data_IF_988894516264
#
_entry.id   IF_988894516264
#
_cell.length_a   1.000
_cell.length_b   1.000
_cell.length_c   1.000
_cell.angle_alpha   90.00
_cell.angle_beta   90.00
_cell.angle_gamma   90.00
#
_symmetry.space_group_name_H-M   'P 1'
#
loop_
_entity.id
_entity.type
_entity.pdbx_description
1 polymer ?
#
# COMPACT_ATOMS: atom_id res chain seq x y z
N UNK A 1 2.84 -14.40 3.42
CA UNK A 1 3.47 -13.43 3.11
C UNK A 1 3.01 -11.93 2.59
N UNK A 2 3.50 -11.11 3.30
CA UNK A 2 2.66 -9.38 2.74
C UNK A 2 3.28 -8.66 1.73
N UNK A 3 2.47 -8.60 0.65
CA UNK A 3 2.90 -7.23 -0.30
C UNK A 3 2.77 -6.28 0.05
N UNK A 4 3.75 -5.30 0.40
CA UNK A 4 3.55 -3.95 0.59
C UNK A 4 3.18 -3.04 -1.24
N UNK A 5 2.10 -2.81 -1.40
CA UNK A 5 1.88 -1.83 -2.58
C UNK A 5 1.76 -0.17 -1.90
N UNK A 6 2.20 0.40 -3.21
CA UNK A 6 2.30 2.01 -2.80
C UNK A 6 1.84 2.34 -4.43
N UNK A 7 1.12 3.71 -4.12
CA UNK A 7 0.08 4.01 -5.31
C UNK A 7 0.06 5.46 -4.52
N UNK A 8 -0.79 5.95 -5.82
CA UNK A 8 -1.50 7.43 -5.93
C UNK A 8 -2.97 7.18 -4.76
N UNK A 9 -2.85 8.24 -3.65
CA UNK A 9 -4.34 8.26 -3.41
C UNK A 9 -5.31 9.24 -3.83
N UNK A 10 -5.12 9.78 -4.72
CA UNK A 10 -6.24 11.09 -6.43
C UNK A 10 -6.74 9.97 -6.54
N UNK A 11 -8.08 10.56 -6.68
CA UNK A 11 -9.06 9.55 -7.78
C UNK A 11 -9.06 10.27 -9.19
N UNK A 12 -8.31 11.35 -9.41
CA UNK A 12 -7.98 12.18 -10.38
C UNK A 12 -6.74 11.52 -11.29
N UNK A 13 -7.01 10.14 -11.60
CA UNK A 13 -6.25 9.48 -12.45
C UNK A 13 -7.58 8.35 -13.43
N UNK A 14 -6.27 7.90 -14.31
CA UNK A 14 -7.50 6.94 -15.61
C UNK A 14 -7.89 6.08 -14.85
N UNK A 15 -9.38 5.22 -15.01
CA UNK A 15 -9.72 4.40 -14.71
C UNK A 15 -8.87 3.26 -14.87
N UNK A 16 -8.37 2.80 -15.95
CA UNK A 16 -7.30 1.73 -16.29
C UNK A 16 -6.50 1.40 -14.94
N UNK A 17 -5.79 2.32 -14.08
CA UNK A 17 -5.09 1.90 -13.36
C UNK A 17 -5.77 1.71 -12.14
N UNK A 18 -6.99 2.36 -11.65
CA UNK A 18 -7.90 2.31 -10.63
C UNK A 18 -8.28 0.51 -10.64
N UNK A 19 -8.35 0.28 -11.66
CA UNK A 19 -9.06 -1.27 -12.29
C UNK A 19 -8.30 -2.42 -12.38
N UNK A 20 -6.86 -1.63 -12.56
CA UNK A 20 -5.44 -2.47 -12.70
C UNK A 20 -5.22 -3.12 -10.72
N UNK A 21 -4.94 -1.61 -9.79
CA UNK A 21 -4.80 -1.76 -8.99
C UNK A 21 -5.95 -2.87 -8.15
N UNK A 22 -7.02 -2.66 -8.23
CA UNK A 22 -8.59 -3.60 -8.20
C UNK A 22 -7.79 -5.29 -8.26
N UNK A 23 -7.94 -5.43 -9.48
CA UNK A 23 -7.30 -6.71 -9.98
C UNK A 23 -6.25 -6.91 -9.35
N UNK A 24 -4.87 -6.29 -9.01
CA UNK A 24 -3.75 -6.75 -8.26
C UNK A 24 -4.14 -7.12 -6.64
N UNK A 25 -5.15 -6.59 -5.78
CA UNK A 25 -5.58 -6.46 -4.95
C UNK A 25 -6.06 -7.86 -4.64
N UNK A 26 -7.02 -8.22 -5.55
CA UNK A 26 -7.79 -8.84 -5.30
C UNK A 26 -6.62 -10.67 -6.03
N UNK A 27 -5.70 -10.40 -6.68
CA UNK A 27 -5.23 -11.73 -6.63
C UNK A 27 -3.78 -11.75 -5.63
N UNK A 28 -3.36 -10.70 -4.78
CA UNK A 28 -2.88 -10.84 -3.53
C UNK A 28 -3.68 -11.38 -2.79
N UNK A 29 -4.75 -11.47 -2.61
CA UNK A 29 -5.60 -12.09 -1.58
C UNK A 29 -5.86 -13.27 -2.29
N UNK A 30 -6.11 -13.92 -3.30
CA UNK A 30 -6.25 -15.07 -3.91
C UNK A 30 -5.31 -15.95 -3.91
N UNK A 31 -4.01 -15.45 -4.00
CA UNK A 31 -2.64 -16.11 -3.51
C UNK A 31 -2.65 -16.70 -2.38
N UNK A 32 -3.61 -15.76 -1.32
CA UNK A 32 -3.40 -16.31 0.05
C UNK A 32 -2.29 -15.15 1.10
N UNK A 33 -2.29 -14.03 0.31
CA UNK A 33 -0.82 -13.10 0.58
C UNK A 33 -1.61 -12.19 1.23
N UNK A 34 -0.92 -11.21 2.06
CA UNK A 34 -1.98 -10.03 3.08
C UNK A 34 -1.27 -8.84 2.04
N UNK A 35 -1.99 -7.75 1.99
CA UNK A 35 -1.92 -6.77 1.70
C UNK A 35 -1.73 -5.82 2.76
N UNK A 36 -0.88 -5.31 2.44
CA UNK A 36 0.05 -3.95 3.18
C UNK A 36 -0.46 -2.76 2.24
N UNK A 37 -0.70 -1.82 2.92
CA UNK A 37 -0.94 -0.52 2.33
C UNK A 37 -0.94 0.92 3.26
N UNK A 38 -1.16 1.98 2.81
CA UNK A 38 -1.43 3.18 3.67
C UNK A 38 -2.20 3.77 3.68
N UNK A 39 -3.49 2.67 4.05
CA UNK A 39 -4.83 2.72 4.88
C UNK A 39 -5.95 3.73 4.19
N UNK A 40 -5.23 4.09 2.77
CA UNK A 40 -5.81 5.39 2.42
C UNK A 40 -7.42 4.20 1.39
N UNK A 41 -8.47 5.31 1.80
CA UNK A 41 -9.79 4.84 0.83
C UNK A 41 -9.68 4.89 -0.78
N UNK A 42 -8.94 5.69 -1.17
CA UNK A 42 -8.70 7.14 -2.12
C UNK A 42 -8.01 6.11 -3.62
N UNK A 43 -8.05 6.30 -4.57
CA UNK A 43 -6.67 6.29 -5.46
C UNK A 43 -6.71 4.54 -5.86
N UNK A 44 -5.21 4.29 -5.80
CA UNK A 44 -4.74 3.12 -6.15
C UNK A 44 -5.01 2.26 -4.85
N UNK A 45 -4.04 2.82 -3.58
CA UNK A 45 -4.61 2.30 -2.53
C UNK A 45 -5.97 1.79 -2.22
N UNK A 46 -7.10 2.55 -2.52
CA UNK A 46 -8.45 2.93 -2.11
C UNK A 46 -8.57 1.10 -3.13
N UNK A 47 -8.71 1.25 -4.30
CA UNK A 47 -8.91 0.27 -5.62
C UNK A 47 -8.27 -1.37 -4.88
N UNK A 48 -6.74 -1.22 -4.42
CA UNK A 48 -5.82 -2.36 -4.14
C UNK A 48 -6.56 -2.85 -3.23
N UNK A 49 -7.31 -1.94 -1.63
CA UNK A 49 -7.74 -2.60 -0.64
C UNK A 49 -9.42 -3.39 -1.10
N UNK A 50 -10.19 -2.46 -1.85
CA UNK A 50 -11.18 -3.64 -2.06
C UNK A 50 -11.51 -4.61 -3.09
N UNK A 51 -10.51 -4.61 -3.97
CA UNK A 51 -9.86 -6.08 -4.13
C UNK A 51 -9.50 -6.89 -3.31
N UNK A 52 -8.46 -7.06 -2.45
CA UNK A 52 -8.33 -7.61 -1.73
C UNK A 52 -9.54 -7.99 -0.52
N UNK A 53 -10.13 -7.59 -0.33
CA UNK A 53 -11.64 -6.83 0.75
C UNK A 53 -12.22 -7.97 0.19
N UNK A 54 -12.44 -7.58 -1.05
CA UNK A 54 -13.78 -8.38 -1.96
C UNK A 54 -13.25 -10.26 -2.20
N UNK A 55 -12.09 -10.31 -2.00
CA UNK A 55 -11.48 -11.49 -1.91
C UNK A 55 -11.31 -12.30 -0.72
N UNK A 56 -11.40 -11.67 0.27
CA UNK A 56 -11.65 -12.46 1.65
C UNK A 56 -9.74 -12.54 1.86
N UNK A 57 -9.29 -11.29 1.53
CA UNK A 57 -7.79 -10.81 1.86
C UNK A 57 -7.70 -10.03 3.14
N UNK A 58 -6.56 -10.75 3.84
CA UNK A 58 -6.20 -9.90 4.92
C UNK A 58 -5.31 -8.78 4.72
N UNK A 59 -5.80 -7.67 5.63
CA UNK A 59 -5.57 -6.17 4.67
C UNK A 59 -5.05 -5.57 6.46
N UNK A 60 -3.84 -4.84 5.95
CA UNK A 60 -2.84 -4.30 6.68
C UNK A 60 -2.72 -2.56 6.55
N UNK A 61 -3.53 -1.87 6.87
CA UNK A 61 -3.04 -0.43 6.97
C UNK A 61 -2.48 0.21 8.16
N UNK A 62 -1.55 0.83 7.19
CA UNK A 62 -0.44 1.68 8.60
C UNK A 62 -0.70 3.51 8.01
N UNK A 63 -1.38 3.71 9.05
CA UNK A 63 -1.80 5.61 8.61
C UNK A 63 -1.40 6.27 10.13
N UNK A 64 -0.78 7.51 9.68
CA UNK A 64 -0.78 8.26 10.34
C UNK A 64 -2.04 8.75 11.53
N UNK A 65 -2.08 9.52 12.50
CA UNK A 65 -3.10 9.99 13.16
C UNK A 65 -4.22 11.36 12.20
N UNK A 66 -3.53 12.07 11.67
CA UNK A 66 -4.05 12.86 10.92
C UNK A 66 -4.81 12.80 9.79
N UNK A 67 -4.27 11.37 9.62
CA UNK A 67 -5.74 10.82 8.13
C UNK A 67 -6.88 10.36 8.66
N UNK A 68 -7.05 10.01 10.21
CA UNK A 68 -8.11 9.52 10.45
C UNK A 68 -9.16 10.84 10.55
N UNK A 69 -8.52 11.77 11.33
CA UNK A 69 -9.40 13.12 11.30
C UNK A 69 -10.53 13.61 10.11
N UNK A 70 -9.06 13.65 9.33
CA UNK A 70 -10.10 14.04 7.65
C UNK A 70 -10.61 13.36 7.06
N UNK A 71 -10.88 11.77 7.83
CA UNK A 71 -11.88 10.56 7.08
C UNK A 71 -11.43 10.19 5.59
N UNK A 72 -10.21 9.84 5.60
CA UNK A 72 -9.58 9.78 4.15
C UNK A 72 -8.96 8.08 4.49
N UNK A 73 -9.54 7.22 5.63
CA UNK A 73 -9.23 6.43 5.67
C UNK A 73 -9.82 5.19 5.61
N UNK A 74 -9.71 3.59 5.24
CA UNK A 74 -10.61 2.38 4.39
C UNK A 74 -10.56 2.08 6.23
N UNK A 75 -12.10 1.64 6.51
CA UNK A 75 -12.63 1.32 7.37
C UNK A 75 -13.00 -0.07 7.84
N UNK A 76 -12.49 -0.67 6.87
CA UNK A 76 -12.42 -2.36 7.06
C UNK A 76 -11.43 -3.31 6.54
N UNK A 77 -10.26 -2.62 7.19
CA UNK A 77 -8.67 -3.42 7.44
C UNK A 77 -9.18 -4.67 8.57
N UNK A 78 -8.60 -5.43 8.14
CA UNK A 78 -8.53 -6.39 8.92
C UNK A 78 -7.76 -6.10 10.31
N UNK A 79 -6.15 -5.26 10.13
CA UNK A 79 -5.13 -4.49 10.85
C UNK A 79 -5.30 -3.18 10.34
N UNK A 80 -5.30 -2.16 11.55
CA UNK A 80 -4.81 -0.59 11.16
C UNK A 80 -4.13 -0.25 12.26
N UNK A 81 -2.87 0.29 11.96
CA UNK A 81 -1.74 0.45 12.42
C UNK A 81 -2.14 2.16 12.90
N UNK A 82 -1.87 2.82 13.86
CA UNK A 82 -1.76 4.48 13.82
C UNK A 82 -0.58 4.50 13.83
N UNK A 83 0.05 5.87 13.63
CA UNK A 83 1.04 6.50 13.64
C UNK A 83 1.33 7.55 14.13
N UNK A 84 2.25 8.21 14.79
CA UNK A 84 1.68 9.78 15.09
C UNK A 84 2.51 10.24 14.02
N UNK A 85 3.96 9.63 13.25
CA UNK A 85 4.33 10.35 11.99
C UNK A 85 3.98 9.45 10.98
N UNK A 86 4.17 10.52 9.46
CA UNK A 86 4.62 9.23 8.04
C UNK A 86 5.71 8.77 8.01
N UNK A 87 7.09 9.43 8.91
CA UNK A 87 8.36 8.04 9.00
C UNK A 87 7.61 7.12 9.51
N UNK A 88 7.18 7.01 10.52
CA UNK A 88 7.09 5.82 11.28
C UNK A 88 5.59 5.12 10.56
N UNK A 89 4.98 5.55 9.72
CA UNK A 89 3.92 4.71 8.48
C UNK A 89 5.28 3.84 7.84
N UNK A 90 6.04 4.71 6.68
CA UNK A 90 6.76 4.19 6.28
C UNK A 90 7.57 3.19 6.50
N UNK A 91 8.43 3.61 7.98
CA UNK A 91 9.61 2.31 8.63
C UNK A 91 8.68 0.69 8.78
N UNK A 92 7.11 1.00 9.66
CA UNK A 92 6.16 0.05 9.88
C UNK A 92 5.97 -0.61 8.42
N UNK A 93 5.41 -0.10 7.28
CA UNK A 93 5.14 -0.58 6.18
C UNK A 93 5.82 -1.24 5.63
N UNK A 94 7.65 -0.96 5.37
CA UNK A 94 8.77 -1.33 4.99
C UNK A 94 9.25 -2.56 5.77
N UNK A 95 9.24 -2.74 7.41
CA UNK A 95 9.08 -3.77 8.10
C UNK A 95 8.35 -4.70 7.81
N UNK A 96 7.66 -4.79 7.78
CA UNK A 96 6.37 -5.75 7.96
C UNK A 96 5.91 -6.14 6.28
N UNK A 97 6.43 -5.85 5.87
CA UNK A 97 6.50 -6.28 4.02
C UNK A 97 7.82 -7.32 3.59
N UNK A 98 7.25 -8.34 2.90
CA UNK A 98 8.17 -9.09 2.07
C UNK A 98 8.07 -9.04 0.60
N UNK A 99 7.83 -8.00 0.10
CA UNK A 99 8.14 -7.81 -0.92
C UNK A 99 7.02 -6.16 -1.67
N UNK A 100 7.61 -5.30 -2.43
CA UNK A 100 7.08 -4.10 -2.38
C UNK A 100 6.48 -4.13 -4.27
N UNK A 101 5.21 -3.67 -4.26
CA UNK A 101 4.65 -3.61 -5.86
C UNK A 101 4.47 -1.93 -6.06
N UNK A 102 5.12 -1.18 -6.84
CA UNK A 102 5.40 0.22 -7.31
C UNK A 102 4.34 0.39 -8.34
N UNK A 103 2.78 1.20 -7.70
CA UNK A 103 2.04 1.48 -8.82
C UNK A 103 1.99 2.85 -9.11
N UNK A 104 1.59 3.37 -10.19
CA UNK A 104 0.47 4.70 -10.83
C UNK A 104 0.84 5.59 -9.60
N UNK A 105 1.50 6.74 -9.59
CA UNK A 105 1.49 7.48 -8.25
C UNK A 105 2.38 8.88 -8.55
N UNK A 106 2.07 9.55 -7.61
CA UNK A 106 2.79 10.77 -7.56
C UNK A 106 3.79 10.90 -6.70
N UNK A 107 4.27 12.10 -5.73
CA UNK A 107 5.93 12.21 -5.26
C UNK A 107 5.76 11.53 -3.75
N UNK A 108 4.33 11.16 -3.33
CA UNK A 108 4.69 10.20 -2.00
C UNK A 108 4.64 8.74 -2.51
N UNK A 109 4.60 8.23 -3.32
CA UNK A 109 4.63 7.50 -4.38
C UNK A 109 5.87 7.24 -4.79
N UNK A 110 6.49 7.90 -5.06
CA UNK A 110 8.12 8.08 -5.39
C UNK A 110 9.02 8.51 -4.49
N UNK A 111 8.73 9.37 -3.38
CA UNK A 111 9.05 9.11 -1.94
C UNK A 111 9.46 7.57 -1.41
N UNK A 112 8.40 7.04 -1.16
CA UNK A 112 8.54 5.31 -1.00
C UNK A 112 9.28 4.63 -1.67
N UNK A 113 8.96 4.42 -2.72
CA UNK A 113 9.50 3.87 -3.68
C UNK A 113 10.90 3.88 -3.81
N UNK A 114 11.93 5.22 -3.92
CA UNK A 114 13.29 5.60 -3.50
C UNK A 114 13.88 5.07 -2.46
N UNK A 115 12.85 5.25 -1.31
CA UNK A 115 13.63 4.86 -0.20
C UNK A 115 13.94 3.51 0.17
N UNK A 116 12.50 2.50 -0.60
CA UNK A 116 12.91 0.86 -0.63
C UNK A 116 14.13 0.37 -1.47
N UNK A 117 13.93 1.41 -2.59
CA UNK A 117 15.21 1.02 -3.65
C UNK A 117 16.20 1.50 -3.27
N UNK A 118 16.58 2.36 -2.71
CA UNK A 118 17.82 2.99 -2.31
C UNK A 118 18.36 2.01 -0.71
N UNK A 119 17.55 1.66 -0.41
CA UNK A 119 17.99 0.41 1.13
C UNK A 119 17.90 -0.54 0.46
N UNK A 120 17.33 -1.00 -0.09
CA UNK A 120 18.12 -2.22 -1.24
C UNK A 120 19.49 -2.33 -2.27
N UNK A 121 19.59 -1.09 -2.67
CA UNK A 121 21.22 -0.44 -2.98
C UNK A 121 22.02 -0.75 -1.71
N UNK A 122 22.06 -0.47 -0.75
CA UNK A 122 22.47 -0.51 0.60
C UNK A 122 22.51 -1.53 1.09
N UNK A 123 22.37 -2.81 0.31
CA UNK A 123 22.04 -4.22 1.23
C UNK A 123 21.50 -4.37 2.54
N UNK A 124 20.40 -3.35 2.92
CA UNK A 124 19.57 -3.32 4.01
C UNK A 124 18.38 -3.90 3.83
N UNK A 125 18.42 -4.57 3.13
CA UNK A 125 17.27 -5.58 2.62
C UNK A 125 17.26 -5.92 1.17
N UNK A 126 16.61 -7.70 0.91
CA UNK A 126 16.78 -8.35 -0.22
C UNK A 126 15.65 -8.27 -0.80
N UNK A 127 14.26 -7.77 -0.23
CA UNK A 127 13.04 -8.13 -0.88
C UNK A 127 12.71 -7.76 -2.06
N UNK A 128 12.07 -8.31 -3.01
CA UNK A 128 11.50 -7.95 -4.21
C UNK A 128 10.86 -7.02 -4.54
N UNK A 129 11.09 -5.75 -5.52
CA UNK A 129 10.47 -4.85 -5.90
C UNK A 129 10.21 -4.91 -7.32
N UNK A 130 8.38 -4.30 -7.55
CA UNK A 130 8.54 -4.40 -8.67
C UNK A 130 7.52 -3.17 -9.28
N UNK A 131 7.69 -3.12 -10.72
CA UNK A 131 6.95 -1.68 -10.60
C UNK A 131 5.74 -2.18 -11.69
N UNK A 132 4.40 -1.96 -11.93
CA UNK A 132 3.27 -2.25 -12.09
C UNK A 132 2.29 -1.33 -13.05
#
# INVERSE_FOLDING_TARGET
MNICVFGSSSEQIDKIYLDSAEHLGKKIAEKGYNLVFGAGKYGIMGASVRGAYSAGGYTIGVTPDFFIDVGVVFDKCSELIVTDTMRERKGIMEDKADAFVICAGGMGTFEEFFEVLTLKQLNRHTKPIIIY
#
